data_IF_260401449151
#
_entry.id   IF_260401449151
#
_cell.length_a   1.000
_cell.length_b   1.000
_cell.length_c   1.000
_cell.angle_alpha   90.00
_cell.angle_beta   90.00
_cell.angle_gamma   90.00
#
_symmetry.space_group_name_H-M   'P 1'
#
loop_
_entity.id
_entity.type
_entity.pdbx_description
1 polymer ?
#
# COMPACT_ATOMS: atom_id res chain seq x y z
N UNK A 1 2.04 17.95 1.08
CA UNK A 1 0.76 17.38 1.57
C UNK A 1 0.82 16.04 0.61
N UNK A 2 0.50 14.95 1.07
CA UNK A 2 0.68 13.17 0.47
C UNK A 2 -0.66 13.43 -0.35
N UNK A 3 -1.07 13.28 -1.43
CA UNK A 3 -2.83 13.07 -2.22
C UNK A 3 -2.15 11.93 -2.41
N UNK A 4 -3.05 11.00 -2.29
CA UNK A 4 -2.95 9.35 -2.59
C UNK A 4 -4.42 8.73 -3.58
N UNK A 5 -4.17 8.48 -4.09
CA UNK A 5 -5.04 7.21 -5.05
C UNK A 5 -5.23 6.37 -5.19
N UNK A 6 -5.85 5.44 -4.60
CA UNK A 6 -5.54 4.30 -4.06
C UNK A 6 -6.93 3.36 -4.80
N UNK A 7 -7.21 2.39 -5.52
CA UNK A 7 -7.86 1.39 -6.01
C UNK A 7 -7.40 -0.29 -5.85
N UNK A 8 -8.40 -0.98 -5.15
CA UNK A 8 -8.32 -2.27 -4.86
C UNK A 8 -9.22 -3.11 -5.25
N UNK A 9 -8.88 -4.27 -6.10
CA UNK A 9 -9.67 -5.43 -6.18
C UNK A 9 -9.26 -6.80 -5.22
N UNK A 10 -10.48 -7.31 -4.83
CA UNK A 10 -10.22 -8.45 -4.14
C UNK A 10 -11.39 -9.13 -4.41
N UNK A 11 -10.90 -10.67 -4.07
CA UNK A 11 -11.84 -11.73 -3.85
C UNK A 11 -11.83 -12.96 -2.52
N UNK A 12 -12.47 -13.44 -1.97
CA UNK A 12 -12.72 -14.33 -1.37
C UNK A 12 -13.51 -15.18 -1.32
N UNK A 13 -13.25 -16.43 -0.11
CA UNK A 13 -13.72 -17.83 -0.70
C UNK A 13 -14.00 -18.36 0.69
N UNK A 14 -15.27 -18.87 1.29
CA UNK A 14 -14.97 -19.87 2.66
C UNK A 14 -16.27 -20.76 2.33
N UNK A 15 -15.83 -22.26 2.47
CA UNK A 15 -15.84 -23.17 2.37
C UNK A 15 -15.66 -24.19 3.83
N UNK A 16 -16.36 -24.91 4.16
CA UNK A 16 -15.79 -26.31 5.14
C UNK A 16 -14.70 -25.65 6.15
N UNK A 17 -15.13 -24.78 6.91
CA UNK A 17 -14.47 -24.12 7.84
C UNK A 17 -13.42 -23.12 7.05
N UNK A 18 -12.74 -23.38 6.10
CA UNK A 18 -12.10 -22.81 5.73
C UNK A 18 -11.95 -21.47 4.96
N UNK A 19 -11.28 -20.38 5.30
CA UNK A 19 -12.15 -18.80 4.52
C UNK A 19 -10.48 -18.53 3.95
N UNK A 20 -10.14 -17.51 3.18
CA UNK A 20 -9.32 -17.13 2.31
C UNK A 20 -9.58 -15.77 1.28
N UNK A 21 -8.80 -14.61 1.40
CA UNK A 21 -9.13 -13.85 0.69
C UNK A 21 -7.86 -13.73 -0.01
N UNK A 22 -7.70 -12.93 -1.03
CA UNK A 22 -6.78 -12.32 -1.64
C UNK A 22 -7.51 -10.77 -2.21
N UNK A 23 -6.31 -9.58 -2.21
CA UNK A 23 -6.19 -8.49 -2.37
C UNK A 23 -5.13 -8.05 -3.48
N UNK A 24 -5.69 -7.23 -4.42
CA UNK A 24 -4.55 -6.70 -5.23
C UNK A 24 -4.92 -4.57 -5.03
N UNK A 25 -3.55 -4.16 -4.64
CA UNK A 25 -4.10 -2.48 -4.82
C UNK A 25 -3.36 -1.81 -5.88
N UNK A 26 -3.74 -0.93 -5.91
CA UNK A 26 -2.64 -0.10 -7.09
C UNK A 26 -3.37 1.79 -6.89
N UNK A 27 -1.94 2.51 -6.64
CA UNK A 27 -2.53 3.97 -6.72
C UNK A 27 -1.46 4.89 -7.26
N UNK A 28 -1.53 5.96 -7.21
CA UNK A 28 -0.39 6.88 -7.38
C UNK A 28 -0.39 7.61 -6.04
N UNK A 29 1.30 8.43 -5.71
CA UNK A 29 1.01 8.85 -4.54
C UNK A 29 2.04 10.20 -5.04
N UNK A 30 0.81 11.37 -5.15
CA UNK A 30 1.34 12.67 -5.50
C UNK A 30 1.88 13.30 -4.03
N UNK A 31 3.57 13.18 -4.54
CA UNK A 31 4.69 13.62 -3.37
C UNK A 31 4.73 15.08 -3.41
N UNK A 32 3.57 16.57 -3.00
CA UNK A 32 4.04 17.52 -2.90
C UNK A 32 4.69 17.36 -1.97
N UNK A 33 6.24 17.37 -2.45
CA UNK A 33 7.36 17.81 -1.08
C UNK A 33 7.87 16.69 -0.63
N UNK A 34 8.58 15.60 -0.75
CA UNK A 34 9.35 14.99 -0.66
C UNK A 34 10.69 15.84 -0.19
N UNK A 35 11.01 16.73 0.21
CA UNK A 35 11.80 17.31 0.61
C UNK A 35 12.83 16.47 1.76
N UNK A 36 14.45 16.05 0.67
CA UNK A 36 15.24 15.17 1.21
C UNK A 36 15.98 16.12 1.99
N UNK A 37 16.39 16.79 2.87
CA UNK A 37 16.94 18.11 3.25
C UNK A 37 18.37 17.08 3.86
N UNK A 38 19.30 16.96 2.82
CA UNK A 38 20.68 16.71 3.65
C UNK A 38 21.45 17.63 3.87
N UNK A 39 21.79 17.43 5.41
CA UNK A 39 22.52 18.52 6.20
C UNK A 39 23.98 18.14 5.19
N UNK A 40 24.47 18.88 4.53
CA UNK A 40 26.02 18.65 3.62
C UNK A 40 26.17 20.26 4.42
N UNK A 41 26.64 19.91 5.40
CA UNK A 41 27.79 21.50 6.18
C UNK A 41 28.05 22.14 5.19
N UNK A 42 27.58 23.23 4.88
CA UNK A 42 28.02 24.92 4.25
C UNK A 42 26.91 25.42 3.13
N UNK A 43 26.58 23.94 2.23
CA UNK A 43 25.27 23.97 1.32
C UNK A 43 24.26 23.65 1.33
N UNK A 44 22.81 24.19 1.55
CA UNK A 44 21.64 23.79 1.26
C UNK A 44 21.49 23.29 -0.12
N UNK A 45 21.80 21.96 -0.32
CA UNK A 45 21.30 21.30 -1.68
C UNK A 45 20.00 20.51 -1.61
N UNK A 46 18.88 21.61 -2.66
CA UNK A 46 17.63 21.06 -2.03
C UNK A 46 17.31 20.71 -3.56
N UNK A 47 17.47 19.40 -3.37
CA UNK A 47 16.83 18.46 -4.78
C UNK A 47 14.91 18.01 -4.62
N UNK A 48 14.08 18.79 -5.41
CA UNK A 48 13.19 19.01 -5.38
C UNK A 48 12.95 17.74 -6.51
N UNK A 49 12.86 16.27 -5.87
CA UNK A 49 12.54 15.73 -7.10
C UNK A 49 11.10 15.38 -6.48
N UNK A 50 10.57 15.60 -7.76
CA UNK A 50 8.65 15.65 -7.92
C UNK A 50 8.68 14.60 -8.88
N UNK A 51 8.87 13.44 -7.67
CA UNK A 51 8.57 11.91 -8.36
C UNK A 51 6.51 11.52 -8.40
N UNK A 52 6.42 11.04 -8.89
CA UNK A 52 5.68 10.86 -9.26
C UNK A 52 5.22 9.33 -9.10
N UNK A 53 4.95 9.05 -7.88
CA UNK A 53 5.14 7.55 -7.02
C UNK A 53 4.15 6.50 -7.52
N UNK A 54 4.59 5.58 -8.02
CA UNK A 54 3.55 4.28 -8.14
C UNK A 54 3.39 3.52 -7.34
N UNK A 55 2.77 3.14 -6.38
CA UNK A 55 2.23 1.90 -5.49
C UNK A 55 1.43 0.90 -5.87
N UNK A 56 1.62 -0.18 -5.92
CA UNK A 56 1.14 -1.30 -5.64
C UNK A 56 1.26 -2.28 -4.69
N UNK A 57 0.53 -3.14 -4.22
CA UNK A 57 -0.06 -3.83 -2.53
C UNK A 57 -0.31 -5.24 -3.24
N UNK A 58 -0.20 -6.65 -3.28
CA UNK A 58 -0.87 -7.61 -2.76
C UNK A 58 -0.99 -8.59 -1.49
N UNK A 59 -2.19 -8.55 -0.56
CA UNK A 59 -2.33 -9.44 0.47
C UNK A 59 -3.35 -10.16 0.19
N UNK A 60 -2.95 -11.27 0.95
CA UNK A 60 -3.41 -12.57 1.04
C UNK A 60 -3.84 -12.84 2.27
N UNK A 61 -4.90 -13.90 2.76
CA UNK A 61 -4.85 -14.40 4.25
C UNK A 61 -5.84 -15.76 3.74
N UNK A 62 -5.59 -16.61 4.76
CA UNK A 62 -5.95 -17.65 5.02
C UNK A 62 -6.65 -18.28 6.25
N UNK A 63 -7.73 -18.91 6.47
CA UNK A 63 -7.95 -19.20 8.09
C UNK A 63 -8.81 -20.42 8.10
N UNK A 64 -8.81 -20.75 9.40
CA UNK A 64 -10.05 -21.86 9.49
C UNK A 64 -10.68 -21.68 11.04
N UNK A 65 -12.21 -22.09 10.63
CA UNK A 65 -13.06 -21.48 11.39
C UNK A 65 -13.54 -22.70 12.63
N UNK A 66 -12.83 -22.81 13.64
CA UNK A 66 -12.93 -23.67 14.91
C UNK A 66 -14.09 -23.96 15.78
N UNK A 67 -15.25 -22.82 15.31
CA UNK A 67 -16.17 -23.03 15.60
C UNK A 67 -16.96 -24.12 14.44
N UNK A 68 -17.07 -25.40 15.05
CA UNK A 68 -17.89 -26.19 14.02
C UNK A 68 -19.04 -25.57 13.37
N UNK A 69 -19.47 -26.41 12.35
CA UNK A 69 -20.32 -25.46 11.25
C UNK A 69 -22.29 -25.66 12.29
N UNK A 70 -22.84 -24.43 13.25
CA UNK A 70 -23.73 -24.31 13.56
C UNK A 70 -24.78 -24.85 12.46
#
# INVERSE_FOLDING_TARGET
TLNSYIATAFLQYQANHWWGDLSVSGGKLDYENAERKFALGVSEGQEKGDTDGEMWAVSGRVGFDIAGPT
#
